data_IF_192763776992
#
_entry.id   IF_192763776992
#
_cell.length_a   1.000
_cell.length_b   1.000
_cell.length_c   1.000
_cell.angle_alpha   90.00
_cell.angle_beta   90.00
_cell.angle_gamma   90.00
#
_symmetry.space_group_name_H-M   'P 1'
#
loop_
_entity.id
_entity.type
_entity.pdbx_description
1 polymer ?
#
# COMPACT_ATOMS: atom_id res chain seq x y z
N UNK A 1 -9.08 -16.12 13.08
CA UNK A 1 -9.33 -15.11 11.71
C UNK A 1 -8.44 -15.50 10.64
N UNK A 2 -9.35 -15.64 9.02
CA UNK A 2 -8.62 -15.67 8.22
C UNK A 2 -8.21 -14.42 7.43
N UNK A 3 -7.27 -14.24 7.08
CA UNK A 3 -7.02 -12.58 6.41
C UNK A 3 -5.92 -12.76 5.27
N UNK A 4 -5.80 -12.24 4.61
CA UNK A 4 -5.04 -12.38 3.38
C UNK A 4 -3.48 -11.67 3.46
N UNK A 5 -3.25 -12.03 3.91
CA UNK A 5 -1.43 -11.47 4.05
C UNK A 5 -0.88 -10.88 2.83
N UNK A 6 -0.12 -9.93 2.84
CA UNK A 6 0.15 -8.90 1.74
C UNK A 6 1.98 -8.37 2.04
N UNK A 7 2.85 -8.96 1.25
CA UNK A 7 3.73 -8.59 2.12
C UNK A 7 4.90 -7.78 1.40
N UNK A 8 5.48 -6.95 1.52
CA UNK A 8 6.46 -5.88 0.93
C UNK A 8 8.07 -6.41 1.03
N UNK A 9 8.38 -6.65 -0.19
CA UNK A 9 9.63 -7.94 -0.12
C UNK A 9 10.70 -7.57 -1.81
N UNK A 10 11.97 -7.25 -1.12
CA UNK A 10 12.30 -6.78 -2.35
C UNK A 10 12.59 -8.41 -3.46
N UNK A 11 12.02 -9.41 -3.00
CA UNK A 11 11.64 -10.73 -3.48
C UNK A 11 10.30 -11.19 -4.16
N UNK A 12 9.60 -10.19 -3.96
CA UNK A 12 7.80 -9.89 -4.45
C UNK A 12 7.77 -9.88 -5.68
N UNK A 13 6.72 -9.92 -6.55
CA UNK A 13 6.32 -9.35 -7.28
C UNK A 13 6.40 -7.80 -8.10
N UNK A 14 6.85 -7.43 -8.95
CA UNK A 14 6.29 -5.84 -9.33
C UNK A 14 5.16 -6.03 -10.05
N UNK A 15 4.28 -4.97 -9.57
CA UNK A 15 3.01 -4.96 -10.38
C UNK A 15 3.09 -3.15 -11.74
N UNK A 16 3.13 -3.30 -12.70
CA UNK A 16 2.72 -2.36 -13.29
C UNK A 16 1.54 -1.45 -12.95
N UNK A 17 1.94 -0.21 -13.05
CA UNK A 17 1.06 0.83 -12.52
C UNK A 17 -0.65 0.68 -13.37
N UNK A 18 -0.53 0.17 -14.63
CA UNK A 18 -1.50 0.34 -15.47
C UNK A 18 -2.45 -0.79 -15.28
N UNK A 19 -1.92 -2.13 -14.45
CA UNK A 19 -2.59 -3.02 -13.53
C UNK A 19 -3.37 -3.19 -12.34
N UNK A 20 -2.40 -2.53 -11.50
CA UNK A 20 -2.70 -2.52 -9.96
C UNK A 20 -4.39 -2.30 -9.70
N UNK A 21 -4.95 -1.49 -10.23
CA UNK A 21 -6.60 -1.58 -9.88
C UNK A 21 -7.08 -2.72 -10.18
N UNK A 22 -6.88 -3.13 -11.31
CA UNK A 22 -7.41 -4.20 -11.92
C UNK A 22 -7.13 -5.67 -10.84
N UNK A 23 -6.12 -5.62 -10.69
CA UNK A 23 -5.32 -6.63 -9.78
C UNK A 23 -6.50 -6.55 -8.05
N UNK A 24 -6.26 -5.37 -7.62
CA UNK A 24 -6.91 -4.95 -6.22
C UNK A 24 -8.40 -5.48 -6.64
N UNK A 25 -8.68 -5.13 -7.76
CA UNK A 25 -10.02 -5.91 -8.14
C UNK A 25 -10.73 -7.38 -7.92
N UNK A 26 -9.54 -7.64 -8.14
CA UNK A 26 -9.79 -9.39 -8.37
C UNK A 26 -9.34 -9.87 -6.73
N UNK A 27 -8.89 -9.17 -6.06
CA UNK A 27 -8.50 -9.82 -4.62
C UNK A 27 -9.47 -9.26 -3.83
N UNK A 28 -9.88 -7.86 -4.20
CA UNK A 28 -11.23 -8.41 -3.25
C UNK A 28 -12.37 -9.06 -3.93
N UNK A 29 -12.30 -9.29 -4.56
CA UNK A 29 -13.43 -10.56 -5.45
C UNK A 29 -12.78 -11.83 -4.64
N UNK A 30 -11.75 -12.29 -4.53
CA UNK A 30 -10.90 -13.42 -4.17
C UNK A 30 -11.08 -13.65 -2.53
N UNK A 31 -11.52 -12.82 -1.97
CA UNK A 31 -11.10 -12.25 -0.33
C UNK A 31 -12.76 -12.64 0.20
N UNK A 32 -13.75 -11.71 -0.89
CA UNK A 32 -15.27 -11.78 -0.50
C UNK A 32 -15.37 -12.99 -0.75
N UNK A 33 -15.08 -14.03 -1.53
CA UNK A 33 -15.46 -15.74 -2.17
C UNK A 33 -14.96 -16.38 -0.95
N UNK A 34 -13.36 -16.09 0.18
CA UNK A 34 -13.18 -16.71 0.88
C UNK A 34 -14.04 -16.19 2.64
N UNK A 35 -14.42 -15.28 2.50
CA UNK A 35 -15.27 -14.66 3.73
C UNK A 35 -16.75 -15.58 3.53
N UNK A 36 -17.63 -15.26 2.59
CA UNK A 36 -18.72 -15.90 1.71
C UNK A 36 -18.82 -17.46 2.07
N UNK A 37 -18.28 -17.91 1.49
CA UNK A 37 -18.14 -19.63 1.79
C UNK A 37 -17.78 -19.86 3.20
N UNK A 38 -18.23 -20.51 4.11
CA UNK A 38 -18.11 -21.15 4.87
C UNK A 38 -17.86 -20.73 6.15
N UNK A 39 -18.32 -20.15 7.10
CA UNK A 39 -17.69 -19.65 8.45
C UNK A 39 -17.13 -21.26 9.53
N UNK A 40 -17.52 -22.04 8.81
CA UNK A 40 -16.92 -23.31 9.25
C UNK A 40 -15.71 -24.47 8.70
N UNK A 41 -15.72 -23.83 7.09
CA UNK A 41 -14.63 -24.65 6.45
C UNK A 41 -13.21 -24.17 6.44
N UNK A 42 -13.24 -22.59 6.51
CA UNK A 42 -12.01 -22.05 6.75
C UNK A 42 -11.08 -21.16 8.20
N UNK A 43 -11.66 -22.31 9.13
CA UNK A 43 -11.36 -22.18 10.48
C UNK A 43 -9.89 -22.90 10.45
N UNK A 44 -9.27 -23.58 9.59
CA UNK A 44 -8.30 -24.49 9.56
C UNK A 44 -7.04 -24.17 8.38
N UNK A 45 -7.77 -23.02 7.40
CA UNK A 45 -7.11 -22.75 6.50
C UNK A 45 -5.87 -21.88 6.56
N UNK A 46 -4.99 -21.64 6.37
CA UNK A 46 -3.79 -21.16 6.68
C UNK A 46 -3.85 -19.87 5.48
N UNK A 47 -3.37 -18.71 6.35
CA UNK A 47 -4.06 -17.69 5.90
C UNK A 47 -2.64 -17.34 4.15
N UNK A 48 -3.57 -17.00 3.70
CA UNK A 48 -2.89 -16.49 2.44
C UNK A 48 -1.77 -15.44 2.09
N UNK A 49 -0.19 -15.87 1.64
CA UNK A 49 0.67 -14.89 1.89
C UNK A 49 1.26 -14.36 0.17
N UNK A 50 0.38 -12.86 0.10
CA UNK A 50 0.90 -12.34 -0.95
C UNK A 50 2.56 -11.72 -1.10
N UNK A 51 3.34 -12.06 -2.00
CA UNK A 51 4.70 -10.96 -1.81
C UNK A 51 4.80 -10.25 -3.02
N UNK A 52 5.26 -8.75 -2.93
CA UNK A 52 5.06 -7.56 -3.88
C UNK A 52 6.18 -6.71 -3.26
N UNK A 53 6.59 -6.52 -4.60
CA UNK A 53 8.13 -5.63 -4.61
C UNK A 53 7.75 -4.46 -4.89
N UNK A 54 6.66 -3.68 -5.24
CA UNK A 54 6.20 -2.55 -5.83
C UNK A 54 5.56 -1.60 -4.43
N UNK A 55 4.92 -0.53 -4.25
CA UNK A 55 4.23 0.26 -3.34
C UNK A 55 2.71 0.47 -3.73
N UNK A 56 2.91 0.64 -5.09
CA UNK A 56 1.13 0.73 -5.20
C UNK A 56 0.14 -0.60 -5.57
N UNK A 57 0.71 -1.65 -5.19
CA UNK A 57 -0.79 -2.61 -4.76
C UNK A 57 -1.03 -2.72 -3.50
N UNK A 58 -0.37 -1.52 -2.70
CA UNK A 58 -0.33 -1.34 -0.95
C UNK A 58 -1.50 -0.68 -1.03
N UNK A 59 -1.07 0.49 -1.72
CA UNK A 59 -1.86 1.87 -1.83
C UNK A 59 -3.03 1.39 -2.98
N UNK A 60 -2.94 0.53 -3.87
CA UNK A 60 -4.29 0.56 -4.10
C UNK A 60 -5.38 -0.99 -3.20
N UNK A 61 -5.13 -1.45 -2.49
CA UNK A 61 -5.89 -2.00 -1.42
C UNK A 61 -6.24 -1.19 -0.24
N UNK A 62 -5.50 -0.59 0.13
CA UNK A 62 -5.46 0.47 0.85
C UNK A 62 -6.77 1.29 0.15
N UNK A 63 -7.43 2.01 -0.39
CA UNK A 63 -7.99 2.72 -1.84
C UNK A 63 -9.26 1.93 -1.66
N UNK A 64 -9.04 0.50 -1.49
CA UNK A 64 -10.53 -0.56 -1.59
C UNK A 64 -10.85 -0.56 -0.10
N UNK A 65 -10.00 -0.44 0.64
CA UNK A 65 -10.72 -0.46 2.13
C UNK A 65 -11.07 1.06 2.18
N UNK A 66 -10.78 1.89 2.18
CA UNK A 66 -11.31 3.50 2.68
C UNK A 66 -12.24 3.09 1.86
N UNK A 67 -13.05 2.82 0.29
CA UNK A 67 -13.86 3.16 -0.05
C UNK A 67 -15.14 2.03 0.06
N UNK A 68 -15.01 1.33 1.04
CA UNK A 68 -15.85 0.31 1.87
C UNK A 68 -16.21 -1.27 1.12
N UNK A 69 -15.21 -1.30 -0.49
CA UNK A 69 -15.04 -2.54 -1.04
C UNK A 69 -14.28 -3.80 -0.16
N UNK A 70 -13.59 -3.07 0.98
CA UNK A 70 -12.56 -4.65 0.81
C UNK A 70 -12.61 -4.03 2.66
N UNK A 71 -13.08 -4.81 3.70
CA UNK A 71 -12.59 -4.67 4.92
C UNK A 71 -11.39 -4.91 5.49
N UNK A 72 -11.17 -3.77 6.58
CA UNK A 72 -9.72 -3.66 7.15
C UNK A 72 -9.24 -5.03 7.84
N UNK A 73 -10.27 -5.79 8.35
CA UNK A 73 -9.85 -7.12 8.97
C UNK A 73 -9.70 -8.06 8.11
N UNK A 74 -9.86 -8.08 6.81
CA UNK A 74 -9.60 -9.27 5.68
C UNK A 74 -8.31 -9.35 5.37
N UNK A 75 -7.93 -7.86 5.92
CA UNK A 75 -6.07 -8.49 5.13
C UNK A 75 -5.19 -7.93 6.08
N UNK A 76 -3.77 -8.16 6.42
CA UNK A 76 -2.68 -7.32 7.14
C UNK A 76 -1.62 -7.03 5.69
N UNK A 77 -0.63 -6.06 5.93
CA UNK A 77 -0.21 -6.02 5.34
C UNK A 77 1.25 -6.48 5.96
N UNK A 78 2.61 -7.00 5.75
CA UNK A 78 3.20 -7.12 6.11
C UNK A 78 4.74 -6.52 5.33
N UNK A 79 6.25 -6.12 6.11
CA UNK A 79 7.03 -6.29 5.93
C UNK A 79 7.89 -6.30 7.13
N UNK A 80 9.54 -6.95 6.55
CA UNK A 80 9.89 -7.18 7.60
C UNK A 80 9.59 -8.35 8.65
N UNK A 81 9.00 -9.22 8.25
CA UNK A 81 8.38 -10.20 9.72
C UNK A 81 7.42 -9.51 10.48
N UNK A 82 7.23 -7.86 10.42
CA UNK A 82 5.71 -7.54 11.43
C UNK A 82 4.75 -7.00 10.46
N UNK A 83 4.10 -7.43 10.97
CA UNK A 83 2.34 -7.28 10.73
C UNK A 83 2.06 -5.81 11.04
N UNK A 84 1.32 -5.16 9.46
CA UNK A 84 1.21 -3.46 9.96
C UNK A 84 -0.76 -3.91 9.60
N UNK A 85 -1.77 -3.29 10.64
CA UNK A 85 -3.03 -3.50 10.23
C UNK A 85 -2.88 -1.76 9.61
N UNK A 86 -4.20 -2.06 9.39
CA UNK A 86 -4.89 -0.83 8.26
C UNK A 86 -6.00 -0.60 9.06
N UNK A 87 -6.47 0.66 9.08
CA UNK A 87 -7.84 1.09 10.16
C UNK A 87 -8.95 1.45 8.85
N UNK A 88 -10.20 1.32 9.13
CA UNK A 88 -11.34 1.25 8.26
C UNK A 88 -11.52 2.91 7.28
N UNK A 89 -10.27 3.68 7.38
CA UNK A 89 -10.25 4.61 6.50
C UNK A 89 -8.79 3.78 5.72
N UNK A 90 -8.10 3.02 5.80
CA UNK A 90 -7.15 2.66 5.01
C UNK A 90 -6.03 3.26 5.26
N UNK A 91 -5.55 3.33 6.70
CA UNK A 91 -4.84 4.47 7.06
C UNK A 91 -4.08 3.31 8.28
N UNK A 92 -2.61 3.30 7.59
CA UNK A 92 -1.49 2.86 8.93
C UNK A 92 -1.02 4.26 9.97
N UNK A 93 -1.50 3.81 10.78
CA UNK A 93 -1.65 5.06 12.37
C UNK A 93 0.52 4.93 12.36
N UNK A 94 0.58 3.66 13.03
CA UNK A 94 2.18 3.29 13.19
C UNK A 94 2.98 2.92 12.20
N UNK A 95 3.27 3.89 10.70
CA UNK A 95 3.54 3.82 9.68
C UNK A 95 5.09 3.55 9.87
N UNK A 96 5.69 1.80 9.49
CA UNK A 96 7.01 1.69 9.28
C UNK A 96 8.23 2.41 8.85
N UNK A 97 9.00 2.50 8.91
CA UNK A 97 10.17 3.38 8.54
C UNK A 97 10.34 2.29 7.04
N UNK A 98 10.50 3.11 6.23
CA UNK A 98 11.01 2.04 5.12
C UNK A 98 9.82 1.33 3.78
N UNK A 99 8.58 1.41 4.74
CA UNK A 99 7.70 1.16 4.43
C UNK A 99 6.83 1.44 2.90
N UNK A 100 6.70 1.51 1.66
CA UNK A 100 6.47 2.29 1.03
C UNK A 100 6.57 3.75 1.37
N UNK A 101 7.70 4.30 1.47
CA UNK A 101 7.31 5.44 2.04
C UNK A 101 8.25 6.61 0.82
N UNK A 102 9.17 6.08 0.19
CA UNK A 102 10.24 6.49 -0.81
C UNK A 102 9.69 7.74 -1.54
N UNK A 103 8.48 7.12 -2.30
CA UNK A 103 8.12 7.87 -3.56
C UNK A 103 7.46 9.24 -2.70
N UNK A 104 6.86 9.37 -1.75
CA UNK A 104 6.36 10.75 -0.70
C UNK A 104 7.73 11.45 -0.69
N UNK A 105 9.15 10.82 0.33
CA UNK A 105 10.39 11.74 0.52
C UNK A 105 10.69 12.51 -0.55
N UNK A 106 11.03 11.26 -2.10
CA UNK A 106 11.31 11.71 -3.16
C UNK A 106 10.81 13.07 -3.89
N UNK A 107 9.26 12.85 -3.66
CA UNK A 107 8.69 13.75 -4.03
C UNK A 107 8.43 15.15 -3.05
N UNK A 108 8.50 15.00 -2.07
CA UNK A 108 8.97 16.37 -0.76
C UNK A 108 10.44 17.02 -1.21
N UNK A 109 11.52 16.02 -1.16
CA UNK A 109 12.85 16.73 -1.43
C UNK A 109 12.81 17.08 -2.76
N UNK A 110 12.18 16.66 -4.38
CA UNK A 110 11.92 17.26 -5.24
C UNK A 110 11.84 18.58 -4.91
N UNK A 111 10.62 18.88 -4.57
CA UNK A 111 9.56 20.28 -4.52
C UNK A 111 10.69 21.23 -3.46
N UNK A 112 11.32 20.57 -2.25
CA UNK A 112 12.13 21.62 -1.31
C UNK A 112 13.36 22.21 -2.50
N UNK A 113 13.61 20.94 -3.11
CA UNK A 113 15.38 21.31 -4.12
C UNK A 113 14.75 22.42 -5.40
N UNK A 114 13.74 22.40 -5.79
CA UNK A 114 13.30 22.93 -6.82
C UNK A 114 12.53 24.71 -6.69
N UNK A 115 12.11 24.39 -4.89
CA UNK A 115 11.52 25.89 -4.53
C UNK A 115 13.40 26.62 -4.34
N UNK A 116 13.97 26.03 -3.08
CA UNK A 116 15.26 26.84 -3.35
C UNK A 116 15.86 27.12 -4.84
N UNK A 117 15.71 26.27 -5.88
CA UNK A 117 16.17 26.96 -6.81
C UNK A 117 15.64 28.27 -8.06
N UNK A 118 14.33 28.56 -6.91
CA UNK A 118 13.76 29.04 -7.76
C UNK A 118 13.72 30.57 -6.59
N UNK A 119 14.11 30.58 -5.41
CA UNK A 119 14.36 31.59 -4.63
C UNK A 119 15.44 32.21 -5.44
N UNK A 120 17.01 31.67 -5.96
CA UNK A 120 17.91 32.02 -6.33
C UNK A 120 18.19 32.96 -7.51
N UNK A 121 16.94 32.08 -8.48
CA UNK A 121 17.02 32.96 -9.53
C UNK A 121 16.28 34.42 -9.62
N UNK A 122 15.70 34.49 -8.20
CA UNK A 122 14.76 35.75 -8.14
C UNK A 122 15.80 36.71 -7.65
N UNK A 123 17.01 36.23 -6.85
CA UNK A 123 17.40 37.08 -6.50
C UNK A 123 18.94 37.61 -7.98
N UNK A 124 19.00 36.54 -8.71
CA UNK A 124 19.75 36.94 -9.42
C UNK A 124 19.43 37.79 -10.37
N UNK A 125 18.25 38.31 -10.74
CA UNK A 125 17.43 39.12 -11.71
C UNK A 125 17.05 40.39 -11.11
N UNK A 126 17.28 40.74 -9.35
CA UNK A 126 16.85 42.07 -8.64
C UNK A 126 18.08 42.78 -8.96
N UNK A 127 19.52 41.85 -8.75
CA UNK A 127 20.73 42.30 -8.99
C UNK A 127 20.93 42.65 -10.49
N UNK A 128 20.25 42.87 -11.20
CA UNK A 128 20.53 43.29 -12.74
C UNK A 128 19.85 44.11 -13.10
#
# INVERSE_FOLDING_TARGET
>A
MWKCIFEYSPKGIAVPDFEVKQLAAEYVKYIDKHLKYDGWANYHEESPVFFYSTSNIFFALKERVAIGELSCDSLIFRFNGKDISINEYGAITDWPEGFCDIETQLCESTLRAASARRRVKIFEAEDR
#
